data_IF_038505504012
#
_entry.id   IF_038505504012
#
_cell.length_a   1.000
_cell.length_b   1.000
_cell.length_c   1.000
_cell.angle_alpha   90.00
_cell.angle_beta   90.00
_cell.angle_gamma   90.00
#
_symmetry.space_group_name_H-M   'P 1'
#
loop_
_entity.id
_entity.type
_entity.pdbx_description
1 polymer ?
#
# COMPACT_ATOMS: atom_id res chain seq x y z
N UNK A 1 -1.69 14.85 -1.02
CA UNK A 1 -0.58 15.25 -1.14
C UNK A 1 0.14 14.89 -2.74
N UNK A 2 0.63 15.36 -3.41
CA UNK A 2 1.17 15.11 -4.87
C UNK A 2 2.49 15.26 -5.11
N UNK A 3 3.61 14.58 -5.65
CA UNK A 3 4.83 14.80 -5.94
C UNK A 3 5.14 15.71 -6.96
N UNK A 4 5.32 17.01 -7.44
CA UNK A 4 5.91 17.49 -8.71
C UNK A 4 7.68 16.47 -9.49
N UNK A 5 7.30 16.43 -10.72
CA UNK A 5 8.64 15.61 -11.46
C UNK A 5 9.80 16.68 -11.36
N UNK A 6 10.88 16.22 -11.06
CA UNK A 6 12.04 17.04 -10.76
C UNK A 6 13.25 16.71 -10.82
N UNK A 7 14.36 16.84 -10.95
CA UNK A 7 15.77 16.81 -10.33
C UNK A 7 15.64 15.95 -8.90
N UNK A 8 15.93 15.28 -8.47
CA UNK A 8 16.49 14.95 -6.95
C UNK A 8 16.54 16.11 -5.88
N UNK A 9 16.42 16.36 -5.44
CA UNK A 9 16.82 17.80 -4.66
C UNK A 9 17.84 17.13 -3.68
N UNK A 10 18.73 18.12 -3.47
CA UNK A 10 20.59 18.28 -2.85
C UNK A 10 20.10 18.83 -1.80
N UNK A 11 21.07 18.88 -0.79
CA UNK A 11 21.22 19.76 0.26
C UNK A 11 20.33 19.35 1.52
N UNK A 12 20.64 20.16 2.56
CA UNK A 12 20.09 19.75 4.03
C UNK A 12 18.31 19.90 3.88
N UNK A 13 17.86 19.37 4.70
CA UNK A 13 15.91 19.64 4.63
C UNK A 13 15.31 18.31 4.00
N UNK A 14 15.76 18.04 3.11
CA UNK A 14 15.68 16.90 2.11
C UNK A 14 15.66 14.98 3.08
N UNK A 15 14.52 14.22 3.04
CA UNK A 15 14.48 13.22 2.95
C UNK A 15 14.43 12.06 1.89
N UNK A 16 15.05 11.49 1.24
CA UNK A 16 14.75 10.71 -0.21
C UNK A 16 14.10 9.40 0.27
N UNK A 17 13.44 8.42 -0.67
CA UNK A 17 12.77 7.49 -0.70
C UNK A 17 12.88 6.76 -1.75
N UNK A 18 12.99 5.38 -2.22
CA UNK A 18 12.96 4.88 -3.00
C UNK A 18 11.39 4.74 -4.06
N UNK A 19 11.44 5.62 -5.25
CA UNK A 19 10.06 5.47 -5.90
C UNK A 19 9.44 4.40 -6.60
N UNK A 20 8.50 3.45 -5.44
CA UNK A 20 7.72 2.18 -6.36
C UNK A 20 6.99 2.43 -6.93
N UNK A 21 6.92 1.36 -8.34
CA UNK A 21 6.06 1.29 -9.37
C UNK A 21 4.70 0.53 -8.74
N UNK A 22 3.80 0.99 -8.01
CA UNK A 22 2.84 0.21 -7.52
C UNK A 22 1.29 0.94 -7.67
N UNK A 23 0.43 0.71 -6.94
CA UNK A 23 -0.46 1.76 -6.58
C UNK A 23 -0.52 2.07 -5.39
N UNK A 24 -0.69 3.68 -5.43
CA UNK A 24 -0.73 4.54 -4.19
C UNK A 24 -2.24 4.05 -3.38
N UNK A 25 -1.89 3.41 -2.14
CA UNK A 25 -2.82 3.23 -0.95
C UNK A 25 -2.91 3.81 0.05
N UNK A 26 -4.45 4.66 0.47
CA UNK A 26 -4.16 5.56 1.63
C UNK A 26 -5.08 3.82 2.64
N UNK A 27 -4.17 3.94 3.85
CA UNK A 27 -4.73 2.89 5.13
C UNK A 27 -5.39 3.59 6.47
N UNK A 28 -6.42 3.08 6.37
CA UNK A 28 -7.09 3.19 7.93
C UNK A 28 -7.50 2.11 8.62
N UNK A 29 -7.47 2.27 9.90
CA UNK A 29 -7.21 1.24 10.95
C UNK A 29 -8.07 2.12 12.18
N UNK A 30 -9.19 1.60 12.65
CA UNK A 30 -9.26 1.77 13.99
C UNK A 30 -10.82 1.07 14.18
N UNK A 31 -10.98 0.97 15.90
CA UNK A 31 -11.89 0.28 15.90
C UNK A 31 -12.56 -1.09 15.90
N UNK A 32 -11.05 -1.85 15.06
CA UNK A 32 -10.99 -3.08 15.13
C UNK A 32 -11.44 -3.50 13.67
N UNK A 33 -11.60 -2.04 12.64
CA UNK A 33 -11.74 -2.22 11.17
C UNK A 33 -10.58 -1.74 10.63
N UNK A 34 -10.78 -2.13 9.50
CA UNK A 34 -9.72 -2.05 8.17
C UNK A 34 -10.36 -1.07 7.03
N UNK A 35 -9.67 -0.16 6.53
CA UNK A 35 -10.01 0.07 5.10
C UNK A 35 -8.83 0.41 4.23
N UNK A 36 -9.00 -0.05 3.08
CA UNK A 36 -8.04 0.27 1.84
C UNK A 36 -8.38 0.79 0.62
N UNK A 37 -8.14 2.21 0.48
CA UNK A 37 -8.57 2.62 -0.77
C UNK A 37 -7.33 3.41 -1.80
N UNK A 38 -7.91 3.25 -2.82
CA UNK A 38 -6.56 3.45 -3.97
C UNK A 38 -6.57 4.89 -4.23
N UNK A 39 -6.10 5.60 -4.68
CA UNK A 39 -5.39 6.69 -5.27
C UNK A 39 -6.91 8.20 -5.64
N UNK A 40 -7.80 7.56 -6.39
CA UNK A 40 -9.26 7.80 -6.40
C UNK A 40 -10.23 7.42 -5.72
N UNK A 41 -9.81 7.01 -4.29
CA UNK A 41 -11.04 7.02 -3.12
C UNK A 41 -11.89 5.80 -2.82
N UNK A 42 -11.35 5.20 -4.05
CA UNK A 42 -11.91 3.68 -4.51
C UNK A 42 -11.44 2.38 -3.17
N UNK A 43 -12.87 2.19 -2.33
CA UNK A 43 -12.17 1.27 -1.20
C UNK A 43 -11.86 -0.38 -2.44
N UNK A 44 -11.05 -0.80 -2.10
CA UNK A 44 -10.13 -1.85 -2.32
C UNK A 44 -9.88 -3.23 -1.85
N UNK A 45 -10.67 -2.84 -0.36
CA UNK A 45 -10.14 -3.57 0.85
C UNK A 45 -10.05 -4.70 0.39
N UNK A 46 -11.28 -5.41 -0.35
CA UNK A 46 -11.79 -7.04 -0.55
C UNK A 46 -10.94 -7.33 -2.05
N UNK A 47 -9.91 -6.69 -2.48
CA UNK A 47 -8.61 -7.23 -4.08
C UNK A 47 -7.56 -7.24 -2.89
N UNK A 48 -7.09 -6.31 -1.81
CA UNK A 48 -6.21 -7.17 -0.87
C UNK A 48 -6.27 -7.42 0.69
N UNK A 49 -6.86 -8.72 0.22
CA UNK A 49 -7.60 -9.10 1.93
C UNK A 49 -6.64 -9.84 2.61
N UNK A 50 -4.86 -9.60 2.13
CA UNK A 50 -4.18 -10.11 2.98
C UNK A 50 -3.23 -8.76 3.77
N UNK A 51 -4.06 -7.99 3.87
CA UNK A 51 -3.92 -6.77 4.76
C UNK A 51 -4.28 -6.65 6.05
N UNK A 52 -5.87 -7.44 5.84
CA UNK A 52 -6.92 -7.72 7.02
C UNK A 52 -6.39 -7.67 8.61
N UNK A 53 -5.00 -7.92 8.48
CA UNK A 53 -4.16 -7.95 9.70
C UNK A 53 -3.73 -7.18 10.30
N UNK A 54 -4.07 -5.13 9.49
CA UNK A 54 -2.89 -4.33 10.40
C UNK A 54 -3.75 -3.97 11.46
N UNK A 55 -5.31 -4.11 12.14
CA UNK A 55 -5.85 -3.73 13.31
C UNK A 55 -4.81 -4.27 14.53
N UNK A 56 -4.84 -5.46 13.82
CA UNK A 56 -3.98 -6.51 15.03
C UNK A 56 -2.42 -5.84 14.92
N UNK A 57 -1.95 -5.81 14.29
CA UNK A 57 -0.37 -5.67 13.87
C UNK A 57 -0.42 -4.02 14.60
N UNK A 58 -0.88 -3.15 14.23
CA UNK A 58 -0.91 -1.83 15.24
C UNK A 58 -1.45 -1.58 16.45
N UNK A 59 -1.74 -2.95 16.83
CA UNK A 59 -1.96 -2.90 18.62
C UNK A 59 -3.41 -2.38 18.70
N UNK A 60 -4.42 -2.34 17.91
CA UNK A 60 -5.72 -1.81 17.81
C UNK A 60 -5.87 -0.43 17.82
N UNK A 61 -4.67 0.61 17.61
CA UNK A 61 -4.46 1.96 17.52
C UNK A 61 -5.73 2.54 16.24
N UNK A 62 -6.03 3.67 16.53
CA UNK A 62 -6.53 4.99 15.53
C UNK A 62 -5.46 4.75 14.54
N UNK A 63 -5.11 4.52 13.66
CA UNK A 63 -3.98 5.10 12.14
C UNK A 63 -4.41 5.05 11.13
N UNK A 64 -3.82 5.92 10.29
CA UNK A 64 -3.71 5.81 8.67
C UNK A 64 -2.80 6.15 8.34
N UNK A 65 -2.72 5.72 7.14
CA UNK A 65 -1.37 6.15 6.81
C UNK A 65 -0.83 5.63 5.20
N UNK A 66 0.07 6.67 4.49
CA UNK A 66 0.02 6.31 3.20
C UNK A 66 0.94 5.94 2.23
N UNK A 67 0.83 4.72 1.74
CA UNK A 67 1.70 3.81 1.00
C UNK A 67 2.01 3.89 -0.42
N UNK A 68 2.10 2.91 -0.96
CA UNK A 68 2.42 2.43 -1.72
C UNK A 68 2.29 0.67 -1.87
N UNK A 69 1.18 0.34 -2.56
CA UNK A 69 0.97 -1.26 -2.52
C UNK A 69 1.80 -1.89 -4.03
N UNK A 70 2.89 -2.37 -3.89
CA UNK A 70 3.25 -3.38 -4.83
C UNK A 70 2.92 -4.88 -4.69
N UNK A 71 3.56 -5.50 -5.85
CA UNK A 71 3.74 -6.92 -6.13
C UNK A 71 5.13 -7.42 -6.31
N UNK A 72 5.94 -7.85 -5.51
CA UNK A 72 7.30 -8.23 -5.64
C UNK A 72 7.16 -9.57 -6.52
N UNK A 73 8.52 -9.92 -7.68
CA UNK A 73 9.09 -10.46 -8.11
C UNK A 73 9.82 -11.41 -7.55
N UNK A 74 10.22 -12.57 -7.67
CA UNK A 74 11.54 -13.51 -7.29
C UNK A 74 12.58 -12.98 -6.63
N UNK A 75 12.85 -12.15 -7.07
CA UNK A 75 14.06 -10.91 -6.69
C UNK A 75 13.90 -9.95 -5.85
N UNK A 76 12.85 -10.22 -5.13
CA UNK A 76 12.50 -8.62 -4.07
C UNK A 76 12.05 -7.41 -5.13
N UNK A 77 12.04 -7.05 -6.44
CA UNK A 77 11.87 -5.95 -6.79
C UNK A 77 10.36 -5.75 -7.46
N UNK A 78 9.45 -4.87 -7.18
CA UNK A 78 8.18 -3.99 -7.57
C UNK A 78 8.01 -4.47 -9.36
N UNK A 79 6.89 -5.49 -9.57
CA UNK A 79 6.65 -6.01 -10.65
C UNK A 79 4.62 -5.86 -10.89
N UNK A 80 5.22 -4.64 -12.05
CA UNK A 80 4.05 -3.71 -12.09
C UNK A 80 2.44 -4.41 -12.90
N UNK A 81 3.71 -5.63 -13.77
CA UNK A 81 2.30 -6.17 -14.41
C UNK A 81 1.76 -7.23 -13.62
N UNK A 82 2.17 -7.86 -12.61
CA UNK A 82 1.54 -8.70 -11.76
C UNK A 82 0.64 -7.85 -10.63
N UNK A 83 1.27 -6.67 -10.14
CA UNK A 83 -0.11 -5.80 -9.17
C UNK A 83 -1.28 -5.68 -10.38
N UNK A 84 -0.89 -5.33 -11.73
CA UNK A 84 -2.33 -5.26 -12.34
C UNK A 84 -3.14 -6.23 -12.41
N UNK A 85 -2.76 -7.87 -12.64
CA UNK A 85 -3.91 -8.61 -12.62
C UNK A 85 -3.84 -9.14 -10.75
N UNK A 86 -3.65 -8.17 -9.91
CA UNK A 86 -4.15 -8.42 -8.27
C UNK A 86 -5.15 -7.57 -8.63
N UNK A 87 -5.02 -6.04 -9.12
CA UNK A 87 -6.05 -4.56 -9.16
C UNK A 87 -7.18 -5.41 -9.45
N UNK A 88 -7.46 -6.74 -10.84
CA UNK A 88 -9.43 -6.31 -11.37
C UNK A 88 -9.69 -7.09 -10.64
N UNK A 89 -9.01 -8.14 -9.63
CA UNK A 89 -9.42 -9.37 -8.98
C UNK A 89 -10.29 -8.82 -7.43
N UNK A 90 -11.77 -9.02 -7.57
CA UNK A 90 -12.36 -8.73 -5.74
C UNK A 90 -12.29 -10.04 -5.49
N UNK A 91 -11.96 -9.70 -4.08
CA UNK A 91 -12.05 -11.61 -3.55
C UNK A 91 -11.19 -12.69 -3.83
N UNK A 92 -9.59 -12.20 -4.09
CA UNK A 92 -8.88 -13.44 -5.09
C UNK A 92 -8.82 -14.67 -4.48
N UNK A 93 -8.58 -15.61 -5.32
CA UNK A 93 -8.65 -17.19 -4.91
C UNK A 93 -6.76 -17.04 -3.68
N UNK A 94 -6.83 -17.95 -2.97
CA UNK A 94 -5.94 -18.27 -2.42
C UNK A 94 -4.63 -19.13 -3.04
N UNK A 95 -4.72 -19.26 -4.26
CA UNK A 95 -3.88 -19.58 -5.39
C UNK A 95 -3.47 -18.27 -6.02
N UNK A 96 -4.08 -17.48 -6.03
CA UNK A 96 -4.06 -16.19 -6.53
C UNK A 96 -3.55 -15.03 -5.64
N UNK A 97 -3.90 -14.78 -4.26
CA UNK A 97 -2.93 -14.33 -3.04
C UNK A 97 -1.36 -15.45 -3.03
N UNK A 98 -1.09 -16.46 -3.04
CA UNK A 98 0.06 -17.35 -3.30
C UNK A 98 1.03 -16.81 -4.33
N UNK A 99 0.60 -16.80 -5.30
CA UNK A 99 1.55 -16.42 -6.69
C UNK A 99 1.74 -14.93 -6.94
N UNK A 100 1.25 -13.99 -6.15
CA UNK A 100 0.98 -12.68 -6.52
C UNK A 100 0.99 -11.57 -5.36
N UNK A 101 1.56 -12.26 -3.68
CA UNK A 101 1.38 -11.21 -2.70
C UNK A 101 1.35 -9.66 -2.69
N UNK A 102 0.57 -9.01 -1.90
CA UNK A 102 0.28 -7.56 -1.49
C UNK A 102 1.43 -7.23 -1.05
N UNK A 103 2.64 -6.48 -0.53
CA UNK A 103 3.00 -5.42 0.12
C UNK A 103 2.73 -4.18 0.02
N UNK A 104 2.59 -3.66 1.09
CA UNK A 104 2.65 -2.04 1.52
C UNK A 104 4.00 -1.88 2.17
N UNK A 105 4.66 -0.70 1.19
CA UNK A 105 5.38 0.23 1.61
C UNK A 105 4.60 1.75 2.19
N UNK A 106 4.96 1.69 3.10
CA UNK A 106 4.29 3.09 4.10
C UNK A 106 5.66 3.86 4.05
N UNK A 107 4.68 4.92 3.80
CA UNK A 107 5.60 6.14 3.95
C UNK A 107 5.57 7.42 4.34
N UNK A 108 4.16 7.21 4.87
CA UNK A 108 3.73 8.80 5.74
C UNK A 108 2.38 8.54 6.71
N UNK A 109 2.63 8.99 8.03
CA UNK A 109 1.93 8.43 9.27
C UNK A 109 0.79 9.80 9.11
N UNK A 110 -0.75 10.05 8.77
CA UNK A 110 -1.54 10.79 8.65
C UNK A 110 -2.19 10.61 10.11
N UNK A 111 -2.36 10.08 10.25
CA UNK A 111 -3.60 10.22 11.97
C UNK A 111 -2.64 8.86 12.95
N UNK A 112 -2.26 9.21 14.49
CA UNK A 112 -1.95 8.38 15.27
C UNK A 112 -2.86 8.81 16.55
N UNK A 113 -3.68 7.85 17.23
CA UNK A 113 -5.06 8.33 18.16
C UNK A 113 -5.57 9.37 17.92
#
# INVERSE_FOLDING_TARGET
MLATPGPVPTGEGWAAEAKHDGMRAAVSAADGRWRLRSRTGRDVSSTFPELSVLPELLGGRRVALDGELVVLDPAGVSDFTRLQQRIRVRNPSTRLLRAAPATLYAFDLLVLD
#
